data_IF_547514691735
#
_entry.id   IF_547514691735
#
_cell.length_a   1.000
_cell.length_b   1.000
_cell.length_c   1.000
_cell.angle_alpha   90.00
_cell.angle_beta   90.00
_cell.angle_gamma   90.00
#
_symmetry.space_group_name_H-M   'P 1'
#
loop_
_entity.id
_entity.type
_entity.pdbx_description
1 polymer ?
#
# COMPACT_ATOMS: atom_id res chain seq x y z
N UNK A 1 -8.39 -4.44 5.15
CA UNK A 1 -9.93 -4.98 4.70
C UNK A 1 -9.72 -6.52 4.80
N UNK A 2 -9.11 -7.08 4.04
CA UNK A 2 -8.91 -8.36 4.32
C UNK A 2 -8.46 -9.30 5.84
N UNK A 3 -7.86 -8.81 6.20
CA UNK A 3 -7.16 -9.01 7.45
C UNK A 3 -8.21 -8.66 8.34
N UNK A 4 -9.28 -7.82 8.13
CA UNK A 4 -10.13 -7.85 9.38
C UNK A 4 -11.65 -8.80 9.12
N UNK A 5 -11.71 -9.25 7.72
CA UNK A 5 -12.14 -10.51 7.10
C UNK A 5 -11.90 -11.81 8.10
N UNK A 6 -10.59 -11.63 7.51
CA UNK A 6 -10.45 -12.96 8.19
C UNK A 6 -10.41 -13.51 9.57
N UNK A 7 -10.41 -12.37 10.53
CA UNK A 7 -10.53 -12.17 12.05
C UNK A 7 -12.08 -12.68 12.15
N UNK A 8 -12.82 -11.46 11.67
CA UNK A 8 -14.55 -11.69 11.95
C UNK A 8 -14.81 -12.85 11.44
N UNK A 9 -14.39 -13.87 10.85
CA UNK A 9 -14.48 -15.36 9.64
C UNK A 9 -13.97 -16.07 11.21
N UNK A 10 -13.22 -15.92 12.36
CA UNK A 10 -12.76 -16.17 13.22
C UNK A 10 -11.51 -17.48 12.78
N UNK A 11 -10.76 -16.96 11.61
CA UNK A 11 -9.83 -17.91 11.14
C UNK A 11 -8.48 -17.33 11.44
N UNK A 12 -8.42 -16.40 12.52
CA UNK A 12 -7.33 -15.76 12.97
C UNK A 12 -7.17 -15.87 14.67
N UNK A 13 -6.30 -16.24 15.04
CA UNK A 13 -6.49 -16.40 16.68
C UNK A 13 -5.77 -14.78 17.47
N UNK A 14 -5.79 -13.76 16.70
CA UNK A 14 -5.62 -12.49 17.17
C UNK A 14 -6.26 -11.31 16.93
N UNK A 15 -6.84 -10.16 17.50
CA UNK A 15 -7.16 -9.08 17.67
C UNK A 15 -6.48 -8.05 16.92
N UNK A 16 -7.72 -6.98 16.58
CA UNK A 16 -6.98 -5.75 15.29
C UNK A 16 -6.82 -4.60 16.36
N UNK A 17 -5.81 -4.22 16.66
CA UNK A 17 -5.70 -2.46 16.89
C UNK A 17 -5.15 -1.71 15.88
N UNK A 18 -6.07 -0.96 15.56
CA UNK A 18 -6.09 -0.16 13.97
C UNK A 18 -5.96 1.51 14.39
N UNK A 19 -4.49 1.86 14.48
CA UNK A 19 -4.77 3.03 14.48
C UNK A 19 -4.57 4.28 13.33
N UNK A 20 -5.77 5.05 13.24
CA UNK A 20 -6.04 5.45 12.07
C UNK A 20 -6.63 7.15 12.37
N UNK A 21 -5.81 8.10 12.05
CA UNK A 21 -6.33 9.36 12.00
C UNK A 21 -7.33 9.50 11.15
N UNK A 22 -8.85 8.72 10.84
CA UNK A 22 -9.81 9.33 10.22
C UNK A 22 -11.44 8.61 10.61
N UNK A 23 -11.87 9.32 11.27
CA UNK A 23 -13.26 8.79 11.48
C UNK A 23 -14.15 8.30 10.61
N UNK A 24 -14.05 9.24 9.29
CA UNK A 24 -14.61 8.95 7.76
C UNK A 24 -13.72 7.43 7.26
N UNK A 25 -12.75 7.48 7.38
CA UNK A 25 -12.83 6.11 7.16
C UNK A 25 -12.87 4.57 7.77
N UNK A 26 -12.63 4.83 9.12
CA UNK A 26 -13.44 4.21 9.85
C UNK A 26 -14.85 3.57 9.48
N UNK A 27 -15.40 4.44 8.92
CA UNK A 27 -16.87 3.98 9.29
C UNK A 27 -17.18 3.63 7.68
N UNK A 28 -16.45 4.00 6.24
CA UNK A 28 -16.08 3.49 5.35
C UNK A 28 -15.77 1.72 5.86
N UNK A 29 -14.70 1.78 6.20
CA UNK A 29 -14.24 -0.02 6.41
C UNK A 29 -15.12 -0.68 7.28
N UNK A 30 -16.02 -0.23 8.29
CA UNK A 30 -17.00 -0.67 9.25
C UNK A 30 -18.14 -1.20 7.99
N UNK A 31 -18.94 -0.43 7.10
CA UNK A 31 -19.47 -0.22 6.01
C UNK A 31 -19.41 -1.52 5.19
N UNK A 32 -17.73 -1.04 5.02
CA UNK A 32 -17.44 -2.17 3.45
C UNK A 32 -17.58 -3.62 4.40
N UNK A 33 -17.10 -3.87 5.68
CA UNK A 33 -17.17 -5.21 5.75
C UNK A 33 -18.77 -5.64 6.32
N UNK A 34 -19.40 -4.74 6.48
CA UNK A 34 -20.91 -5.42 6.98
C UNK A 34 -20.36 -5.72 8.80
N UNK A 35 -19.76 -5.17 9.36
CA UNK A 35 -19.13 -5.48 11.07
C UNK A 35 -20.62 -5.21 11.65
N UNK A 36 -20.32 -5.69 12.81
CA UNK A 36 -21.53 -5.89 13.76
C UNK A 36 -21.18 -4.76 15.16
N UNK A 37 -21.98 -4.17 15.69
CA UNK A 37 -21.06 -3.47 16.87
C UNK A 37 -20.20 -3.97 17.98
N UNK A 38 -21.25 -5.26 18.04
CA UNK A 38 -20.11 -6.29 18.99
C UNK A 38 -18.80 -6.74 18.17
N UNK A 39 -18.52 -6.71 17.25
CA UNK A 39 -17.26 -6.88 16.67
C UNK A 39 -16.33 -6.25 16.51
N UNK A 40 -17.02 -4.83 16.60
CA UNK A 40 -15.99 -3.10 16.61
C UNK A 40 -16.43 -2.66 17.53
N UNK A 41 -15.05 -1.99 18.01
CA UNK A 41 -14.76 -1.32 18.66
C UNK A 41 -13.93 0.47 18.54
N UNK A 42 -14.93 1.40 18.63
CA UNK A 42 -13.75 2.80 18.08
C UNK A 42 -13.85 3.94 19.11
N UNK A 43 -12.37 4.43 19.17
CA UNK A 43 -12.20 5.43 20.43
C UNK A 43 -11.86 6.63 19.01
N UNK A 44 -11.99 7.47 19.36
CA UNK A 44 -11.63 8.79 18.57
C UNK A 44 -12.60 9.71 19.91
N UNK A 45 -12.35 11.39 19.45
CA UNK A 45 -12.26 12.77 20.25
C UNK A 45 -14.37 13.02 20.08
N UNK A 46 -14.03 12.79 21.83
CA UNK A 46 -15.61 13.66 21.92
C UNK A 46 -15.49 15.09 22.77
N UNK A 47 -14.60 15.74 22.10
CA UNK A 47 -14.27 16.96 22.75
C UNK A 47 -15.32 17.82 22.25
N UNK A 48 -15.97 18.72 22.71
CA UNK A 48 -17.00 19.55 22.09
C UNK A 48 -17.60 19.30 21.06
N UNK A 49 -18.08 20.14 19.77
CA UNK A 49 -18.66 20.03 18.48
C UNK A 49 -18.41 18.31 17.89
N UNK A 50 -17.10 17.75 18.24
CA UNK A 50 -16.78 16.37 17.87
C UNK A 50 -17.00 15.31 17.79
N UNK A 51 -17.82 15.27 19.17
CA UNK A 51 -18.81 13.90 19.44
C UNK A 51 -19.64 13.80 18.90
N UNK A 52 -20.68 15.09 18.50
CA UNK A 52 -21.94 14.81 17.33
C UNK A 52 -21.44 14.76 15.87
N UNK A 53 -20.20 15.47 15.56
CA UNK A 53 -20.09 15.02 14.04
C UNK A 53 -19.38 13.38 14.06
N UNK A 54 -18.88 13.15 15.10
CA UNK A 54 -17.93 11.64 14.66
C UNK A 54 -18.85 10.69 15.20
N UNK A 55 -19.62 10.54 16.05
CA UNK A 55 -20.97 9.99 16.00
C UNK A 55 -22.32 10.06 14.52
N UNK A 56 -22.07 11.19 14.26
CA UNK A 56 -22.70 11.24 12.63
C UNK A 56 -22.08 10.31 11.92
N UNK A 57 -20.97 10.21 11.75
CA UNK A 57 -20.17 9.66 10.22
C UNK A 57 -20.07 8.11 10.85
N UNK A 58 -19.95 7.55 12.10
CA UNK A 58 -20.01 6.38 12.62
C UNK A 58 -21.58 6.05 12.64
N UNK A 59 -22.43 6.41 13.02
CA UNK A 59 -23.94 6.19 12.79
C UNK A 59 -24.41 5.37 14.38
N UNK A 60 -25.52 5.79 14.37
CA UNK A 60 -26.23 5.54 15.92
C UNK A 60 -25.36 4.13 16.56
N UNK A 61 -25.83 2.99 15.33
CA UNK A 61 -25.38 1.53 16.00
C UNK A 61 -24.03 1.54 16.67
N UNK A 62 -23.00 2.12 16.10
CA UNK A 62 -21.91 2.33 16.81
C UNK A 62 -21.46 3.35 17.53
N UNK A 63 -21.88 3.91 19.27
CA UNK A 63 -21.07 4.29 20.22
C UNK A 63 -19.68 4.66 20.46
N UNK A 64 -19.17 5.48 20.69
CA UNK A 64 -17.74 6.32 20.33
C UNK A 64 -17.52 5.01 22.23
N UNK A 65 -16.16 4.64 21.75
CA UNK A 65 -16.17 3.55 22.86
C UNK A 65 -14.67 4.40 23.76
N UNK A 66 -14.35 4.18 25.09
CA UNK A 66 -13.21 4.69 25.79
C UNK A 66 -11.84 4.05 25.84
N UNK A 67 -10.78 4.13 25.95
CA UNK A 67 -9.74 2.94 25.18
C UNK A 67 -9.74 1.98 26.56
N UNK A 68 -10.58 1.88 27.91
CA UNK A 68 -11.08 1.10 28.70
C UNK A 68 -11.62 0.11 28.36
N UNK A 69 -12.48 0.11 27.70
CA UNK A 69 -13.49 -0.52 27.57
C UNK A 69 -12.91 -1.77 27.01
N UNK A 70 -13.94 -3.01 26.96
CA UNK A 70 -13.40 -4.34 26.93
C UNK A 70 -13.06 -4.45 25.59
N UNK A 71 -11.67 -4.93 25.15
CA UNK A 71 -11.43 -5.22 23.31
C UNK A 71 -12.60 -6.05 22.61
N UNK A 72 -12.61 -5.42 21.52
CA UNK A 72 -13.58 -6.31 20.21
C UNK A 72 -12.32 -7.00 19.46
N UNK A 73 -13.02 -7.62 18.33
CA UNK A 73 -11.91 -8.64 17.18
C UNK A 73 -11.63 -7.31 15.99
N UNK A 74 -11.87 -6.36 16.17
CA UNK A 74 -11.68 -4.86 15.59
C UNK A 74 -11.49 -3.94 16.33
N UNK A 75 -10.62 -3.52 16.80
CA UNK A 75 -10.37 -1.84 17.47
C UNK A 75 -9.79 -0.68 16.70
N UNK A 76 -10.21 0.37 16.45
CA UNK A 76 -9.99 1.49 15.83
C UNK A 76 -9.70 2.46 17.34
N UNK A 77 -8.69 3.20 16.42
CA UNK A 77 -8.08 4.21 17.50
C UNK A 77 -7.74 5.46 16.49
N UNK A 78 -7.96 6.88 16.75
CA UNK A 78 -7.68 7.77 16.06
C UNK A 78 -6.86 8.71 17.13
N UNK A 79 -6.54 9.89 16.91
CA UNK A 79 -5.11 10.69 17.36
C UNK A 79 -5.42 10.50 19.10
N UNK A 80 -6.43 10.66 19.66
CA UNK A 80 -6.79 10.98 20.92
C UNK A 80 -6.42 9.62 21.90
N UNK A 81 -5.82 8.49 21.08
CA UNK A 81 -5.04 6.97 21.72
C UNK A 81 -3.77 7.15 20.82
N UNK A 82 -3.47 7.92 20.40
CA UNK A 82 -2.18 7.87 19.75
C UNK A 82 -0.74 8.19 20.95
N UNK A 83 -1.20 8.94 21.91
CA UNK A 83 -0.59 8.76 23.15
C UNK A 83 -1.62 9.30 24.51
N UNK A 84 -0.98 9.02 25.63
CA UNK A 84 -1.97 9.04 27.15
C UNK A 84 -2.57 8.18 27.08
N UNK A 85 -2.98 6.84 26.25
CA UNK A 85 -3.15 5.72 26.53
C UNK A 85 -2.35 4.34 27.07
N UNK A 86 -3.05 3.17 27.96
CA UNK A 86 -2.47 1.51 28.11
C UNK A 86 -3.53 0.92 27.25
N UNK A 87 -3.35 -0.22 26.78
CA UNK A 87 -4.26 -0.93 25.86
C UNK A 87 -3.67 -2.56 26.37
N UNK A 88 -4.57 -3.24 26.88
CA UNK A 88 -4.38 -4.25 27.25
C UNK A 88 -5.16 -5.28 26.54
N UNK A 89 -4.06 -6.20 25.31
CA UNK A 89 -4.57 -7.73 24.70
C UNK A 89 -3.46 -8.38 24.55
N UNK A 90 -3.47 -9.56 25.21
CA UNK A 90 -2.55 -10.38 25.10
C UNK A 90 -2.35 -10.74 24.00
N UNK A 91 -3.48 -11.12 22.81
CA UNK A 91 -3.36 -11.52 21.28
C UNK A 91 -3.67 -10.36 20.29
N UNK A 92 -3.51 -9.22 21.16
CA UNK A 92 -3.64 -7.89 20.17
C UNK A 92 -2.59 -7.71 19.22
N UNK A 93 -3.08 -7.35 18.07
CA UNK A 93 -1.67 -7.07 16.77
C UNK A 93 -1.89 -5.30 16.61
N UNK A 94 -0.84 -4.67 16.14
CA UNK A 94 -1.20 -2.98 15.77
C UNK A 94 -0.74 -3.43 14.46
N UNK A 95 -1.90 -2.67 14.40
CA UNK A 95 -1.83 -1.59 12.64
C UNK A 95 -1.95 -0.56 12.83
N UNK A 96 -0.82 0.53 11.91
CA UNK A 96 -1.24 1.59 11.72
C UNK A 96 -1.11 1.88 10.55
N UNK A 97 -1.90 2.75 10.22
CA UNK A 97 -2.86 3.26 8.76
C UNK A 97 -2.57 4.63 8.54
N UNK A 98 -1.81 5.13 7.29
CA UNK A 98 -1.31 6.58 7.06
C UNK A 98 -1.91 6.61 5.70
N UNK A 99 -3.22 7.29 5.02
CA UNK A 99 -3.85 7.27 4.05
C UNK A 99 -2.73 8.43 2.85
N UNK A 100 -1.68 8.31 1.82
CA UNK A 100 -1.47 9.77 1.53
C UNK A 100 -2.58 10.38 0.70
N UNK A 101 -3.64 10.10 0.36
CA UNK A 101 -4.64 11.13 0.13
C UNK A 101 -5.04 12.47 0.39
N UNK A 102 -5.19 12.55 1.99
CA UNK A 102 -4.92 13.32 3.06
C UNK A 102 -4.06 13.80 4.00
N UNK A 103 -3.01 14.75 3.54
CA UNK A 103 -1.99 15.25 4.32
C UNK A 103 -1.89 15.14 5.43
N UNK A 104 -3.20 15.68 6.64
CA UNK A 104 -3.31 16.00 7.63
C UNK A 104 -3.29 14.81 8.62
N UNK A 105 -3.81 13.17 7.66
CA UNK A 105 -3.52 12.01 8.21
C UNK A 105 -2.76 11.40 8.33
N UNK A 106 -1.52 11.95 7.93
CA UNK A 106 -0.19 11.13 7.72
C UNK A 106 0.63 11.21 9.34
N UNK A 107 0.90 10.51 9.65
CA UNK A 107 1.76 10.34 11.13
C UNK A 107 3.23 10.40 10.89
N UNK A 108 3.86 10.99 12.08
CA UNK A 108 4.99 11.17 11.78
C UNK A 108 5.76 10.26 12.29
N UNK A 109 6.82 9.67 11.79
CA UNK A 109 7.52 8.07 12.04
C UNK A 109 8.38 8.10 13.20
N UNK A 110 8.79 9.81 13.74
CA UNK A 110 10.01 9.68 14.89
C UNK A 110 8.95 10.25 16.03
N UNK A 111 7.99 10.29 16.02
CA UNK A 111 6.97 10.94 17.58
C UNK A 111 5.89 9.66 17.14
N UNK A 112 5.00 9.91 16.03
CA UNK A 112 3.84 9.46 16.80
C UNK A 112 3.45 7.82 16.41
N UNK A 113 4.35 7.43 15.64
CA UNK A 113 4.62 5.72 15.42
C UNK A 113 4.79 5.20 16.12
N UNK A 114 6.31 5.66 16.99
CA UNK A 114 7.00 5.49 18.11
C UNK A 114 5.81 4.91 19.44
N UNK A 115 5.19 6.31 19.46
CA UNK A 115 3.95 6.64 20.60
C UNK A 115 2.84 5.40 20.40
N UNK A 116 2.49 5.26 18.94
CA UNK A 116 1.86 3.76 19.02
C UNK A 116 2.39 2.86 19.18
N UNK A 117 3.50 2.29 18.90
CA UNK A 117 4.11 1.20 19.00
C UNK A 117 4.09 0.56 20.57
N UNK A 118 4.44 1.47 21.63
CA UNK A 118 3.97 1.06 22.79
C UNK A 118 2.64 1.20 23.60
N UNK A 119 1.42 1.00 22.50
CA UNK A 119 0.17 0.89 23.24
C UNK A 119 -0.83 0.22 23.40
N UNK A 120 -0.34 -1.21 22.82
CA UNK A 120 -0.61 -2.31 23.30
C UNK A 120 0.50 -2.96 24.47
N UNK A 121 0.13 -3.08 25.50
CA UNK A 121 1.30 -3.64 26.42
C UNK A 121 1.48 -4.69 26.50
N UNK A 122 0.66 -5.71 27.11
CA UNK A 122 0.92 -6.78 27.45
C UNK A 122 0.92 -7.85 26.04
N UNK A 123 0.79 -7.57 24.70
CA UNK A 123 1.10 -8.28 23.44
C UNK A 123 1.92 -8.74 23.59
N UNK A 124 1.45 -10.42 23.09
CA UNK A 124 2.67 -11.71 22.39
C UNK A 124 3.48 -11.31 21.37
N UNK A 125 2.29 -10.13 20.44
CA UNK A 125 2.99 -9.62 19.31
C UNK A 125 3.62 -7.95 19.20
N UNK A 126 3.46 -7.46 20.28
CA UNK A 126 4.33 -6.18 20.48
C UNK A 126 5.46 -5.53 19.77
N UNK A 127 6.33 -6.65 19.67
CA UNK A 127 7.25 -6.58 18.79
C UNK A 127 7.38 -6.47 16.86
N UNK A 128 5.94 -6.41 16.66
CA UNK A 128 5.69 -6.64 15.48
C UNK A 128 4.72 -5.97 15.02
N UNK A 129 5.19 -5.02 14.30
CA UNK A 129 3.77 -3.48 14.04
C UNK A 129 3.76 -3.55 11.97
N UNK A 130 2.02 -3.56 11.63
CA UNK A 130 2.00 -3.49 10.16
C UNK A 130 1.81 -2.08 9.92
N UNK A 131 2.60 -1.30 9.30
CA UNK A 131 2.24 -0.19 8.78
C UNK A 131 1.97 -0.27 7.05
N UNK A 132 0.35 0.26 7.03
CA UNK A 132 -0.35 -0.16 6.06
C UNK A 132 -0.27 1.44 5.34
N UNK A 133 0.47 2.14 4.30
CA UNK A 133 0.41 3.46 3.73
C UNK A 133 -0.29 3.17 2.61
N UNK A 134 -0.59 4.73 1.77
CA UNK A 134 -0.77 5.14 0.33
C UNK A 134 0.40 6.28 0.03
N UNK A 135 1.15 5.90 -0.73
CA UNK A 135 1.92 6.94 -1.80
C UNK A 135 1.02 8.54 -1.61
N UNK A 136 1.71 9.62 -1.35
CA UNK A 136 1.90 10.68 -2.07
C UNK A 136 1.60 11.18 -3.33
N UNK A 137 0.73 12.07 -3.60
CA UNK A 137 0.31 12.60 -5.17
C UNK A 137 0.96 13.99 -5.55
N UNK A 138 1.76 14.82 -4.29
CA UNK A 138 2.21 15.61 -4.55
C UNK A 138 3.27 16.09 -5.56
N UNK A 139 3.40 17.05 -6.14
CA UNK A 139 4.28 17.38 -7.35
C UNK A 139 6.04 17.54 -6.78
N UNK A 140 6.74 17.33 -7.52
CA UNK A 140 8.35 17.43 -6.79
C UNK A 140 8.85 18.01 -7.09
N UNK A 141 7.78 19.58 -7.90
CA UNK A 141 8.35 20.90 -8.03
C UNK A 141 8.97 21.67 -7.46
N UNK A 142 8.65 21.68 -5.94
CA UNK A 142 8.77 22.33 -4.60
C UNK A 142 9.69 21.63 -3.85
N UNK A 143 10.98 21.68 -3.53
CA UNK A 143 12.06 21.08 -2.60
C UNK A 143 11.46 21.54 -0.65
N UNK A 144 11.85 20.49 0.03
CA UNK A 144 11.77 21.14 1.24
C UNK A 144 12.45 22.45 1.55
N UNK A 145 14.14 22.85 1.19
CA UNK A 145 14.55 23.79 0.74
C UNK A 145 14.00 24.93 0.85
N UNK A 146 13.02 25.40 -0.90
CA UNK A 146 12.19 26.12 -1.10
C UNK A 146 11.41 26.61 -0.01
N UNK A 147 10.31 25.11 -0.08
CA UNK A 147 9.40 25.51 0.98
C UNK A 147 9.61 25.96 2.59
N UNK A 148 10.93 25.56 2.85
CA UNK A 148 11.16 26.08 4.44
C UNK A 148 11.65 27.61 4.02
N UNK A 149 12.53 28.02 2.61
CA UNK A 149 12.69 29.28 2.77
C UNK A 149 11.10 30.03 2.68
N UNK A 150 10.70 29.80 1.91
CA UNK A 150 9.25 30.42 1.66
C UNK A 150 8.36 30.79 2.91
N UNK A 151 8.26 29.61 3.84
CA UNK A 151 7.40 29.62 5.30
C UNK A 151 8.46 30.40 6.27
N UNK A 152 9.61 30.68 5.76
CA UNK A 152 11.00 31.26 6.78
C UNK A 152 10.76 32.95 6.50
N UNK A 153 10.28 33.45 4.92
CA UNK A 153 10.25 34.56 4.79
C UNK A 153 8.71 35.17 5.13
N UNK A 154 7.78 34.18 5.19
CA UNK A 154 6.40 34.42 5.57
C UNK A 154 6.17 34.80 7.28
N UNK A 155 6.93 34.05 7.86
CA UNK A 155 7.36 34.09 9.12
C UNK A 155 7.84 35.39 9.64
N UNK A 156 8.68 35.78 8.77
CA UNK A 156 9.34 36.91 9.02
C UNK A 156 8.49 38.52 8.57
N UNK A 157 7.55 38.38 7.74
CA UNK A 157 6.20 39.20 7.14
C UNK A 157 5.54 39.44 8.17
N UNK A 158 5.09 38.35 9.21
CA UNK A 158 4.78 38.74 9.92
C UNK A 158 4.83 38.97 11.80
N UNK A 159 5.85 38.96 11.32
CA UNK A 159 7.14 39.35 12.56
C UNK A 159 7.42 41.34 12.26
N UNK A 160 7.13 41.38 11.09
CA UNK A 160 7.38 42.81 10.62
C UNK A 160 5.79 43.58 11.17
N UNK A 161 4.68 42.46 10.46
CA UNK A 161 3.53 43.14 10.47
C UNK A 161 2.78 43.11 11.87
N UNK A 162 3.21 42.08 13.32
CA UNK A 162 3.11 41.89 14.41
C UNK A 162 3.58 43.14 14.96
N UNK A 163 4.93 43.83 15.17
CA UNK A 163 5.97 44.71 15.64
C UNK A 163 5.27 45.75 14.97
N UNK A 164 4.59 46.38 13.84
CA UNK A 164 4.05 47.46 13.55
C UNK A 164 2.64 47.83 14.00
N UNK A 165 1.96 46.70 14.58
CA UNK A 165 0.43 47.10 15.22
C UNK A 165 0.90 46.87 16.44
N UNK A 166 1.55 46.23 17.16
CA UNK A 166 1.75 46.83 18.69
C UNK A 166 2.42 47.65 18.93
N UNK A 167 3.08 48.56 18.22
CA UNK A 167 3.72 49.63 18.40
C UNK A 167 2.82 50.45 18.02
N UNK A 168 1.45 50.40 17.83
CA UNK A 168 0.24 51.36 17.84
C UNK A 168 0.17 51.63 19.56
N UNK A 169 -0.89 53.08 19.52
CA UNK A 169 -1.08 53.15 21.38
C UNK A 169 -1.64 52.30 21.69
N UNK A 170 -2.43 51.93 23.26
CA UNK A 170 -3.29 51.20 23.26
C UNK A 170 -4.63 51.77 22.84
N UNK A 171 -5.06 52.55 22.96
CA UNK A 171 -6.75 52.72 22.39
C UNK A 171 -6.42 52.46 20.76
N UNK A 172 -5.27 53.20 20.14
CA UNK A 172 -5.13 52.72 18.71
C UNK A 172 -5.54 51.64 18.28
N UNK A 173 -4.69 50.72 18.50
CA UNK A 173 -4.71 48.93 18.67
C UNK A 173 -5.91 48.24 18.75
N UNK A 174 -6.55 48.67 19.82
CA UNK A 174 -7.91 47.93 20.54
C UNK A 174 -8.71 48.66 18.95
N UNK A 175 -8.94 49.61 18.72
CA UNK A 175 -9.81 50.13 18.02
C UNK A 175 -9.51 49.54 16.54
N UNK A 176 -8.10 49.27 16.08
CA UNK A 176 -7.90 48.26 14.69
C UNK A 176 -8.23 47.07 15.37
N UNK A 177 -8.08 46.56 16.24
CA UNK A 177 -7.98 44.90 16.33
C UNK A 177 -9.61 44.15 16.09
N UNK A 178 -10.25 45.74 17.00
CA UNK A 178 -12.13 45.22 17.14
C UNK A 178 -12.33 45.26 15.79
N UNK A 179 -11.93 46.04 14.81
CA UNK A 179 -12.30 46.35 13.45
C UNK A 179 -11.97 44.71 12.60
N UNK A 180 -11.18 43.64 12.81
CA UNK A 180 -10.32 42.71 12.00
C UNK A 180 -11.61 41.49 12.97
N UNK A 181 -12.73 41.07 12.54
CA UNK A 181 -13.27 40.01 12.42
C UNK A 181 -12.24 38.73 12.55
N UNK A 182 -11.27 38.65 11.43
CA UNK A 182 -10.89 37.44 11.54
C UNK A 182 -8.83 37.73 10.72
N UNK A 183 -8.18 37.94 11.54
CA UNK A 183 -6.96 38.19 11.03
C UNK A 183 -6.57 37.07 10.02
N UNK A 184 -5.97 37.38 8.74
CA UNK A 184 -5.91 36.67 7.52
C UNK A 184 -4.03 36.75 7.53
N UNK A 185 -3.44 36.83 8.51
CA UNK A 185 -1.84 36.96 8.49
C UNK A 185 -1.28 35.15 9.49
N UNK A 186 -0.69 34.54 8.69
CA UNK A 186 -0.50 33.60 8.28
C UNK A 186 0.82 33.44 9.56
N UNK A 187 0.19 32.75 10.94
CA UNK A 187 1.57 32.06 12.04
C UNK A 187 1.43 33.33 13.27
N UNK A 188 0.02 34.53 12.72
CA UNK A 188 -0.54 35.26 13.73
C UNK A 188 -1.05 34.96 14.69
N UNK A 189 -1.68 35.54 15.75
CA UNK A 189 -3.15 34.97 16.44
C UNK A 189 -3.17 36.46 17.33
N UNK A 190 -4.71 36.42 17.74
CA UNK A 190 -4.33 38.12 18.70
C UNK A 190 -4.59 37.63 20.21
N UNK A 191 -3.71 38.14 21.02
CA UNK A 191 -4.20 37.31 22.66
C UNK A 191 -3.79 39.11 23.61
N UNK A 192 -4.96 39.24 24.25
CA UNK A 192 -4.82 40.34 25.11
C UNK A 192 -4.90 41.94 24.14
N UNK A 193 -5.19 42.01 23.15
CA UNK A 193 -5.52 43.24 22.00
C UNK A 193 -3.66 43.56 21.79
N UNK A 194 -3.52 42.44 21.74
CA UNK A 194 -1.87 42.57 21.08
C UNK A 194 -1.63 41.47 19.99
N UNK A 195 -1.04 41.28 18.71
CA UNK A 195 -0.71 40.32 18.07
C UNK A 195 0.67 39.51 18.42
N UNK A 196 0.66 38.14 18.47
CA UNK A 196 1.28 37.50 19.33
C UNK A 196 1.98 36.47 17.83
N UNK A 197 2.83 36.62 17.27
CA UNK A 197 3.69 35.66 16.53
C UNK A 197 3.70 34.20 17.03
N UNK A 198 3.54 33.11 16.24
CA UNK A 198 3.50 31.53 16.75
C UNK A 198 4.15 31.48 15.92
N UNK A 199 5.70 30.78 16.17
CA UNK A 199 6.70 30.30 15.74
C UNK A 199 6.73 28.93 15.65
N UNK A 200 5.61 28.19 16.43
CA UNK A 200 5.38 26.91 16.19
C UNK A 200 4.25 26.18 15.34
N UNK A 201 3.47 27.23 15.08
CA UNK A 201 2.65 26.98 13.39
C UNK A 201 3.63 26.71 12.07
N UNK A 202 4.68 27.88 12.40
CA UNK A 202 5.64 27.43 10.99
C UNK A 202 6.40 26.40 11.09
N UNK A 203 7.15 25.90 12.19
CA UNK A 203 7.51 24.81 12.22
C UNK A 203 6.61 23.87 11.93
N UNK A 204 5.42 23.47 12.16
CA UNK A 204 4.90 22.66 12.18
C UNK A 204 4.25 22.16 10.36
N UNK A 205 4.21 23.39 10.03
CA UNK A 205 3.76 23.40 8.26
C UNK A 205 4.68 22.82 7.89
N UNK A 206 6.51 23.04 8.21
CA UNK A 206 7.88 22.23 7.52
C UNK A 206 7.49 21.17 7.68
N UNK A 207 7.29 20.65 9.32
CA UNK A 207 7.14 19.01 9.64
C UNK A 207 5.87 18.73 8.18
N UNK A 208 4.85 18.89 8.03
CA UNK A 208 4.11 18.57 7.68
C UNK A 208 4.24 18.41 6.29
N UNK A 209 4.94 19.44 5.72
CA UNK A 209 5.23 19.36 4.11
C UNK A 209 6.30 18.15 4.44
N UNK A 210 7.42 18.38 4.86
CA UNK A 210 8.62 16.75 4.84
C UNK A 210 7.57 15.34 4.90
N UNK A 211 6.63 15.38 5.78
CA UNK A 211 5.98 14.17 6.43
C UNK A 211 5.24 13.51 4.63
N UNK A 212 4.91 14.87 4.45
CA UNK A 212 3.60 14.21 3.07
C UNK A 212 4.52 14.42 1.55
N UNK A 213 5.45 15.37 1.44
CA UNK A 213 5.88 15.38 0.35
C UNK A 213 7.08 15.03 -0.11
N UNK A 214 8.09 14.43 1.29
CA UNK A 214 9.33 13.50 1.12
C UNK A 214 9.44 12.42 1.75
N UNK A 215 8.93 12.06 2.88
CA UNK A 215 8.63 10.66 3.71
C UNK A 215 8.04 9.82 2.94
N UNK A 216 6.59 10.12 2.77
CA UNK A 216 5.49 9.63 2.85
C UNK A 216 4.96 9.71 1.01
N UNK A 217 6.47 10.24 0.34
CA UNK A 217 6.21 10.30 -1.20
C UNK A 217 6.43 9.21 -1.99
N UNK A 218 7.61 7.83 -1.44
CA UNK A 218 7.97 6.59 -1.88
C UNK A 218 7.54 5.55 -1.14
N UNK A 219 7.88 4.22 -1.15
CA UNK A 219 8.49 3.46 -0.33
C UNK A 219 9.81 3.40 -0.12
N UNK A 220 10.78 3.46 -0.53
CA UNK A 220 12.07 4.00 -0.72
C UNK A 220 12.36 4.75 0.48
N UNK A 221 11.67 6.23 0.62
CA UNK A 221 11.79 7.34 1.18
C UNK A 221 11.53 7.03 2.50
N UNK A 222 10.46 6.40 3.04
CA UNK A 222 9.52 5.45 3.92
C UNK A 222 10.53 4.44 4.86
N UNK A 223 11.16 3.85 4.10
CA UNK A 223 12.00 2.67 4.61
C UNK A 223 13.25 3.21 5.34
N UNK A 224 13.70 4.21 4.30
CA UNK A 224 14.79 4.93 4.80
C UNK A 224 14.49 5.50 6.15
N UNK A 225 13.82 6.10 6.06
CA UNK A 225 13.44 7.00 7.40
C UNK A 225 12.92 5.69 8.72
N UNK A 226 11.90 4.79 8.28
CA UNK A 226 12.17 3.93 9.24
C UNK A 226 13.48 3.36 9.54
N UNK A 227 14.32 3.14 9.04
CA UNK A 227 15.80 2.58 9.03
C UNK A 227 17.36 3.43 9.98
N UNK A 228 16.21 4.66 9.84
CA UNK A 228 16.85 5.38 10.21
C UNK A 228 16.03 6.03 12.17
N UNK A 229 15.14 4.96 12.24
CA UNK A 229 14.71 4.87 13.60
C UNK A 229 15.14 3.27 13.48
N UNK A 230 16.14 2.46 13.46
CA UNK A 230 16.46 1.47 13.85
C UNK A 230 15.24 0.41 13.90
N UNK A 231 14.13 0.61 12.60
CA UNK A 231 13.39 -0.34 13.20
C UNK A 231 13.91 -1.50 11.64
N UNK A 232 13.49 -2.85 12.21
CA UNK A 232 13.71 -3.98 10.96
C UNK A 232 12.64 -4.22 10.21
N UNK A 233 12.63 -3.76 9.08
CA UNK A 233 11.46 -3.53 7.90
C UNK A 233 11.34 -4.89 6.87
N UNK A 234 10.78 -5.12 7.08
CA UNK A 234 10.55 -6.34 5.77
C UNK A 234 8.74 -5.67 4.48
N UNK A 235 9.33 -5.06 3.83
CA UNK A 235 7.92 -4.73 2.66
C UNK A 235 7.42 -5.93 1.97
N UNK A 236 6.21 -5.60 2.26
CA UNK A 236 5.05 -6.57 1.27
C UNK A 236 4.70 -5.57 0.85
N UNK A 237 4.71 -5.52 -0.86
CA UNK A 237 3.80 -5.27 -2.02
C UNK A 237 2.26 -6.00 -1.66
N UNK A 238 1.01 -5.31 -1.80
CA UNK A 238 -0.33 -5.53 -2.08
C UNK A 238 -0.20 -6.41 -3.68
N UNK A 239 -1.33 -7.67 -3.25
CA UNK A 239 -0.83 -8.65 -4.90
C UNK A 239 -2.16 -8.23 -5.47
N UNK A 240 -2.03 -7.04 -6.11
CA UNK A 240 -3.23 -6.80 -7.48
C UNK A 240 -4.14 -8.05 -8.23
N UNK A 241 -3.42 -8.94 -8.37
CA UNK A 241 -3.06 -10.11 -9.31
C UNK A 241 -4.32 -11.10 -8.37
N UNK A 242 -4.55 -11.14 -6.77
CA UNK A 242 -5.09 -11.61 -5.70
C UNK A 242 -6.21 -10.95 -5.78
N UNK A 243 -6.42 -9.52 -5.51
CA UNK A 243 -7.70 -8.63 -5.49
C UNK A 243 -8.17 -8.87 -6.21
N UNK A 244 -7.65 -8.88 -7.89
CA UNK A 244 -8.26 -8.81 -8.95
C UNK A 244 -9.29 -10.13 -9.25
N UNK A 245 -8.72 -11.18 -9.03
CA UNK A 245 -9.21 -12.50 -8.58
C UNK A 245 -10.14 -12.92 -7.65
N UNK A 246 -10.37 -12.05 -6.55
CA UNK A 246 -11.26 -12.19 -5.64
C UNK A 246 -12.40 -11.38 -5.88
N UNK A 247 -12.39 -10.48 -6.82
CA UNK A 247 -13.72 -9.60 -7.25
C UNK A 247 -14.28 -10.15 -8.29
N UNK A 248 -13.08 -10.65 -8.86
CA UNK A 248 -13.42 -11.53 -10.86
C UNK A 248 -12.86 -12.54 -10.97
N UNK A 249 -13.80 -13.94 -10.16
CA UNK A 249 -12.27 -15.38 -10.36
C UNK A 249 -12.12 -15.63 -11.75
N UNK A 250 -13.31 -15.05 -13.11
CA UNK A 250 -12.87 -15.16 -14.46
C UNK A 250 -12.15 -14.74 -14.47
N UNK A 251 -11.48 -13.29 -14.27
CA UNK A 251 -10.75 -12.12 -15.03
C UNK A 251 -9.23 -12.80 -15.97
N UNK A 252 -9.21 -12.48 -16.94
CA UNK A 252 -8.16 -13.22 -17.81
C UNK A 252 -7.25 -11.52 -17.01
N UNK A 253 -5.69 -13.05 -16.82
CA UNK A 253 -4.65 -11.93 -16.70
C UNK A 253 -3.42 -12.48 -17.43
N UNK A 254 -2.98 -11.45 -18.07
CA UNK A 254 -2.09 -11.89 -19.01
C UNK A 254 -0.37 -12.73 -18.00
N UNK A 255 -0.05 -13.69 -19.08
CA UNK A 255 0.84 -14.54 -18.42
C UNK A 255 2.25 -13.48 -17.78
N UNK A 256 2.71 -12.64 -18.29
CA UNK A 256 3.45 -11.34 -17.98
C UNK A 256 2.77 -11.34 -16.34
N UNK A 257 2.22 -10.99 -15.89
CA UNK A 257 1.29 -10.41 -14.63
C UNK A 257 1.42 -11.67 -13.75
N UNK A 258 1.04 -13.02 -14.08
CA UNK A 258 0.95 -14.17 -13.65
C UNK A 258 2.14 -14.71 -12.65
N UNK A 259 3.57 -14.29 -14.12
CA UNK A 259 4.84 -14.82 -14.05
C UNK A 259 5.29 -14.29 -13.05
N UNK A 260 5.66 -12.94 -13.08
CA UNK A 260 5.92 -11.43 -12.01
C UNK A 260 5.58 -11.66 -10.53
N UNK A 261 4.38 -12.23 -10.46
CA UNK A 261 3.16 -12.80 -9.44
C UNK A 261 4.14 -13.74 -8.68
N UNK A 262 4.15 -15.14 -9.35
CA UNK A 262 4.65 -16.03 -8.98
C UNK A 262 6.42 -16.17 -8.74
N UNK A 263 7.13 -15.30 -9.44
CA UNK A 263 8.68 -14.85 -9.12
C UNK A 263 8.63 -14.31 -7.60
N UNK A 264 7.23 -13.43 -7.27
CA UNK A 264 7.49 -12.22 -6.20
C UNK A 264 7.46 -13.30 -5.01
N UNK A 265 6.28 -14.11 -5.07
CA UNK A 265 5.82 -15.49 -4.10
C UNK A 265 6.85 -16.13 -4.12
N UNK A 266 7.68 -16.55 -4.81
CA UNK A 266 8.85 -17.30 -4.75
C UNK A 266 10.23 -16.66 -4.01
N UNK A 267 10.48 -15.38 -3.85
CA UNK A 267 11.50 -14.64 -3.36
C UNK A 267 10.76 -14.31 -1.64
N UNK A 268 10.10 -14.08 -1.54
CA UNK A 268 9.11 -13.87 -0.23
C UNK A 268 9.71 -15.31 0.81
N UNK A 269 9.65 -14.57 1.77
CA UNK A 269 10.23 -15.89 3.09
C UNK A 269 8.28 -15.24 3.60
N UNK A 270 7.92 -16.59 4.41
CA UNK A 270 6.95 -16.50 5.05
C UNK A 270 7.60 -15.50 5.98
N UNK A 271 6.52 -14.65 6.33
CA UNK A 271 6.09 -13.52 7.25
C UNK A 271 5.61 -13.83 8.19
N UNK A 272 5.44 -13.45 9.75
CA UNK A 272 4.19 -13.83 10.23
C UNK A 272 3.44 -13.31 10.34
N UNK A 273 2.88 -11.92 9.11
CA UNK A 273 1.86 -11.77 8.93
C UNK A 273 2.13 -11.72 7.26
N UNK A 274 1.38 -12.52 6.65
CA UNK A 274 1.03 -13.04 5.04
C UNK A 274 -0.42 -12.57 5.44
N UNK A 275 -0.85 -11.72 4.47
CA UNK A 275 -2.06 -11.67 3.99
C UNK A 275 -2.74 -12.98 3.21
N UNK A 276 -1.69 -13.84 2.71
CA UNK A 276 -2.10 -15.14 2.29
C UNK A 276 -0.83 -15.84 2.73
N UNK A 277 -1.11 -17.04 2.94
CA UNK A 277 0.37 -18.06 2.53
C UNK A 277 0.82 -18.03 1.03
N UNK A 278 1.91 -17.53 0.88
CA UNK A 278 2.36 -17.42 -0.31
C UNK A 278 2.56 -18.67 -1.40
N UNK A 279 2.04 -20.28 -0.47
CA UNK A 279 2.14 -21.67 -0.72
C UNK A 279 0.49 -21.32 -1.42
N UNK A 280 -0.57 -20.86 -0.78
CA UNK A 280 -1.55 -20.86 -1.33
C UNK A 280 -1.95 -20.11 -2.62
N UNK A 281 -1.34 -18.73 -2.70
CA UNK A 281 -1.68 -18.01 -3.53
C UNK A 281 -0.90 -18.55 -4.93
N UNK A 282 0.16 -18.98 -4.72
CA UNK A 282 1.14 -19.93 -5.99
C UNK A 282 0.60 -20.91 -6.35
N UNK A 283 -0.50 -21.18 -5.41
CA UNK A 283 -1.20 -22.45 -5.68
C UNK A 283 -2.30 -22.37 -6.71
N UNK A 284 -2.72 -21.13 -6.72
CA UNK A 284 -3.63 -20.10 -6.97
C UNK A 284 -3.00 -20.08 -8.63
N UNK A 285 -1.93 -19.28 -8.59
CA UNK A 285 -1.53 -19.29 -9.99
C UNK A 285 -1.27 -20.42 -10.68
N UNK A 286 -0.54 -21.64 -9.94
CA UNK A 286 -0.34 -23.03 -10.64
C UNK A 286 -1.75 -23.89 -11.23
N UNK A 287 -2.65 -23.35 -10.45
CA UNK A 287 -3.72 -24.23 -10.90
C UNK A 287 -4.36 -23.23 -12.20
N UNK A 288 -4.29 -22.22 -12.30
CA UNK A 288 -5.21 -20.99 -13.27
C UNK A 288 -4.16 -20.86 -14.66
N UNK A 289 -2.70 -21.26 -14.48
CA UNK A 289 -2.21 -21.08 -15.83
C UNK A 289 -0.58 -22.09 -15.09
N UNK A 290 -0.97 -23.47 -15.92
CA UNK A 290 0.34 -24.62 -15.14
C UNK A 290 1.56 -24.19 -15.85
N UNK A 291 1.92 -23.48 -16.83
CA UNK A 291 2.83 -22.62 -17.57
C UNK A 291 3.92 -21.86 -16.61
N UNK A 292 3.17 -21.08 -16.01
CA UNK A 292 3.92 -20.51 -15.44
C UNK A 292 4.85 -21.25 -14.28
N UNK A 293 4.43 -22.48 -13.80
CA UNK A 293 5.71 -23.05 -12.69
C UNK A 293 6.50 -23.85 -13.59
N UNK A 294 6.24 -23.85 -14.24
CA UNK A 294 7.26 -24.74 -15.55
C UNK A 294 8.21 -23.79 -16.39
N UNK A 295 7.97 -22.74 -16.11
CA UNK A 295 8.24 -21.83 -17.10
C UNK A 295 9.60 -21.25 -15.83
N UNK A 296 8.93 -21.32 -14.73
CA UNK A 296 9.67 -20.43 -13.77
C UNK A 296 10.62 -21.73 -13.21
N UNK A 297 10.76 -23.40 -13.12
CA UNK A 297 11.78 -24.07 -12.97
C UNK A 297 12.22 -24.67 -14.47
N UNK A 298 12.19 -24.49 -15.32
CA UNK A 298 12.89 -25.18 -16.30
C UNK A 298 13.88 -23.99 -16.96
N UNK A 299 13.25 -22.68 -17.08
CA UNK A 299 13.92 -21.83 -18.24
C UNK A 299 14.72 -20.58 -17.46
N UNK A 300 13.81 -20.49 -15.69
CA UNK A 300 13.80 -19.56 -14.92
C UNK A 300 13.71 -17.75 -15.29
N UNK A 301 13.92 -16.58 -14.56
CA UNK A 301 13.40 -15.57 -14.61
C UNK A 301 14.19 -15.06 -15.80
N UNK A 302 15.57 -14.61 -16.11
CA UNK A 302 15.96 -14.26 -16.75
C UNK A 302 15.81 -14.77 -18.73
N UNK A 303 16.04 -15.79 -18.51
CA UNK A 303 15.52 -16.74 -20.47
C UNK A 303 13.66 -16.04 -20.35
N UNK A 304 12.86 -16.51 -19.40
CA UNK A 304 11.16 -15.69 -19.66
C UNK A 304 11.61 -14.16 -19.75
N UNK A 305 11.98 -13.73 -19.30
CA UNK A 305 12.44 -12.13 -19.68
C UNK A 305 12.78 -12.05 -20.97
N UNK A 306 13.98 -12.70 -21.94
CA UNK A 306 14.68 -12.32 -22.73
C UNK A 306 13.60 -13.00 -23.67
N UNK A 307 13.10 -13.99 -23.41
CA UNK A 307 11.29 -14.38 -24.30
C UNK A 307 10.42 -13.21 -24.84
N UNK A 308 10.62 -11.79 -23.70
CA UNK A 308 9.82 -11.28 -23.48
C UNK A 308 8.18 -11.46 -23.07
N UNK A 309 8.16 -12.69 -22.24
CA UNK A 309 7.12 -13.38 -22.17
C UNK A 309 6.24 -13.82 -23.26
N UNK A 310 6.41 -14.07 -24.00
CA UNK A 310 6.21 -14.72 -25.29
C UNK A 310 5.67 -16.18 -25.29
N UNK A 311 3.99 -16.46 -24.99
CA UNK A 311 3.83 -17.91 -24.59
C UNK A 311 4.59 -18.82 -24.97
N UNK A 312 4.25 -18.28 -26.74
CA UNK A 312 4.46 -19.55 -27.44
C UNK A 312 5.94 -19.54 -27.79
N UNK A 313 6.79 -18.29 -27.46
CA UNK A 313 8.18 -18.51 -27.70
C UNK A 313 8.78 -19.39 -26.13
N UNK A 314 8.30 -19.33 -24.96
CA UNK A 314 8.57 -19.81 -23.87
C UNK A 314 7.98 -21.52 -23.77
N UNK A 315 6.77 -21.74 -24.46
CA UNK A 315 6.40 -23.07 -24.67
C UNK A 315 7.61 -24.10 -25.36
N UNK A 316 8.18 -22.99 -26.90
CA UNK A 316 9.15 -23.97 -27.44
C UNK A 316 10.24 -24.23 -26.83
N UNK A 317 10.48 -23.21 -26.36
CA UNK A 317 12.02 -23.47 -25.40
C UNK A 317 12.09 -24.40 -24.19
N UNK A 318 10.57 -24.68 -23.78
CA UNK A 318 10.56 -25.51 -22.84
C UNK A 318 10.42 -26.92 -23.43
N UNK A 319 10.29 -27.27 -24.93
CA UNK A 319 9.97 -28.59 -25.86
C UNK A 319 11.59 -28.91 -26.07
N UNK A 320 12.00 -27.50 -26.12
CA UNK A 320 13.85 -28.03 -26.68
C UNK A 320 14.52 -28.38 -25.51
N UNK A 321 14.31 -28.15 -24.57
CA UNK A 321 14.76 -28.67 -22.84
C UNK A 321 14.42 -29.94 -22.80
N UNK A 322 12.94 -30.84 -22.77
CA UNK A 322 12.63 -31.95 -22.76
C UNK A 322 13.86 -33.52 -23.33
N UNK A 323 13.83 -34.51 -22.45
CA UNK A 323 14.99 -35.51 -22.70
C UNK A 323 14.10 -36.29 -23.25
N UNK A 324 13.52 -35.99 -24.86
CA UNK A 324 13.01 -37.06 -25.09
C UNK A 324 13.63 -36.71 -26.57
N UNK A 325 13.17 -37.73 -27.91
CA UNK A 325 13.90 -38.09 -28.82
C UNK A 325 13.23 -36.37 -29.93
N UNK A 326 14.20 -36.58 -30.68
CA UNK A 326 14.04 -35.31 -31.65
C UNK A 326 12.44 -35.00 -32.36
N UNK A 327 11.97 -36.17 -32.77
CA UNK A 327 10.44 -36.08 -33.80
C UNK A 327 9.72 -35.97 -32.47
N UNK A 328 9.52 -36.22 -31.80
CA UNK A 328 8.43 -36.04 -30.78
C UNK A 328 8.73 -34.76 -30.02
N UNK A 329 9.88 -34.13 -29.96
CA UNK A 329 9.71 -32.50 -30.07
C UNK A 329 9.50 -31.39 -31.17
N UNK A 330 10.01 -32.48 -32.07
CA UNK A 330 9.08 -32.08 -33.93
C UNK A 330 7.50 -31.62 -33.82
N UNK A 331 6.99 -32.74 -33.32
CA UNK A 331 5.60 -33.27 -33.05
C UNK A 331 5.00 -32.47 -32.61
N UNK A 332 5.37 -32.26 -31.38
CA UNK A 332 4.78 -31.05 -30.59
C UNK A 332 4.68 -29.47 -30.28
N UNK A 333 6.47 -29.24 -31.29
CA UNK A 333 6.23 -27.95 -31.98
C UNK A 333 5.23 -27.86 -33.06
N UNK A 334 4.96 -28.86 -33.99
CA UNK A 334 4.12 -28.47 -34.97
C UNK A 334 2.65 -28.04 -34.61
N UNK A 335 1.88 -29.15 -33.36
CA UNK A 335 1.17 -28.78 -32.67
C UNK A 335 0.93 -27.37 -32.33
N UNK A 336 1.96 -26.77 -31.92
CA UNK A 336 1.82 -25.68 -31.23
C UNK A 336 2.08 -24.81 -32.45
N UNK A 337 2.51 -24.70 -33.66
CA UNK A 337 2.36 -23.92 -34.27
C UNK A 337 1.20 -23.98 -35.77
N UNK A 338 0.98 -25.13 -35.87
CA UNK A 338 0.03 -25.00 -37.00
C UNK A 338 -1.16 -25.39 -36.42
N UNK A 339 -2.54 -24.88 -36.88
CA UNK A 339 -3.55 -24.33 -36.42
C UNK A 339 -4.49 -25.63 -37.06
N UNK A 340 -5.32 -26.40 -36.09
CA UNK A 340 -5.89 -27.43 -36.46
C UNK A 340 -6.77 -27.00 -37.82
N UNK A 341 -6.94 -27.76 -38.46
CA UNK A 341 -8.38 -27.54 -40.08
C UNK A 341 -8.24 -26.58 -40.07
N UNK A 342 -7.37 -25.66 -40.59
CA UNK A 342 -6.91 -24.40 -41.33
C UNK A 342 -5.92 -24.61 -42.69
N UNK A 343 -6.47 -24.79 -43.66
CA UNK A 343 -5.58 -25.12 -45.00
C UNK A 343 -4.28 -24.09 -44.62
N UNK A 344 -3.32 -24.52 -44.64
CA UNK A 344 -1.67 -23.81 -45.01
C UNK A 344 -0.83 -23.88 -46.22
N UNK A 345 -0.67 -23.14 -46.99
CA UNK A 345 0.10 -23.23 -48.25
C UNK A 345 1.05 -23.84 -48.06
N UNK A 346 1.69 -24.86 -49.68
CA UNK A 346 2.57 -25.89 -49.07
C UNK A 346 4.08 -24.77 -48.99
N UNK A 347 4.04 -23.56 -49.55
CA UNK A 347 5.03 -23.01 -49.27
C UNK A 347 5.77 -22.64 -47.57
N UNK A 348 4.23 -21.95 -47.21
CA UNK A 348 3.91 -21.68 -45.00
C UNK A 348 4.44 -22.98 -44.65
N UNK A 349 4.18 -24.20 -45.06
CA UNK A 349 4.05 -25.40 -44.34
C UNK A 349 5.96 -26.05 -44.28
N UNK A 350 6.63 -25.83 -45.55
CA UNK A 350 7.94 -26.03 -45.83
C UNK A 350 8.39 -25.28 -44.96
N UNK A 351 8.46 -23.34 -44.70
CA UNK A 351 9.19 -22.82 -44.27
C UNK A 351 8.63 -22.64 -42.73
N UNK A 352 7.81 -23.15 -41.68
CA UNK A 352 7.38 -22.84 -40.85
C UNK A 352 7.88 -24.72 -39.59
N UNK A 353 8.58 -26.05 -40.94
CA UNK A 353 8.71 -26.76 -40.22
C UNK A 353 10.39 -26.62 -40.66
N UNK A 354 11.14 -25.52 -41.31
CA UNK A 354 12.17 -25.71 -41.56
C UNK A 354 12.46 -25.26 -40.17
N UNK A 355 11.80 -24.36 -39.79
CA UNK A 355 12.46 -23.03 -38.49
C UNK A 355 12.07 -23.89 -37.28
N UNK A 356 11.55 -25.01 -37.58
CA UNK A 356 11.20 -26.02 -36.68
C UNK A 356 12.77 -26.69 -36.18
N UNK A 357 12.86 -27.23 -37.17
CA UNK A 357 14.06 -28.18 -37.30
C UNK A 357 15.56 -27.18 -36.97
N UNK A 358 15.69 -26.09 -37.44
CA UNK A 358 16.80 -24.64 -37.05
C UNK A 358 16.56 -24.75 -35.81
N UNK A 359 15.72 -24.73 -35.42
CA UNK A 359 15.48 -24.23 -33.74
C UNK A 359 15.62 -25.36 -32.99
N UNK A 360 16.05 -26.21 -33.22
CA UNK A 360 16.18 -27.62 -32.78
C UNK A 360 17.76 -28.41 -33.22
N UNK A 361 18.31 -27.55 -33.72
CA UNK A 361 19.80 -28.00 -34.49
C UNK A 361 19.59 -28.78 -35.50
N UNK A 362 18.79 -29.04 -35.79
CA UNK A 362 18.81 -30.37 -37.03
C UNK A 362 19.47 -29.75 -38.41
N UNK A 363 20.34 -30.52 -38.93
CA UNK A 363 20.91 -30.01 -40.34
C UNK A 363 20.28 -30.92 -41.37
N UNK A 364 18.69 -30.71 -41.29
CA UNK A 364 18.08 -31.24 -41.96
C UNK A 364 17.02 -30.46 -43.01
N UNK A 365 16.48 -30.41 -44.46
CA UNK A 365 15.76 -29.98 -45.28
C UNK A 365 14.89 -30.42 -45.04
N UNK A 366 13.86 -29.33 -44.64
CA UNK A 366 12.20 -29.25 -44.47
C UNK A 366 11.44 -30.13 -45.81
N UNK A 367 10.83 -31.56 -45.88
CA UNK A 367 10.13 -31.07 -47.23
C UNK A 367 8.31 -31.52 -46.83
N UNK A 368 7.34 -30.61 -47.48
CA UNK A 368 5.99 -31.03 -46.94
C UNK A 368 5.62 -32.64 -46.82
N UNK A 369 6.22 -33.03 -47.27
CA UNK A 369 5.80 -34.47 -47.09
C UNK A 369 6.00 -35.17 -45.41
N UNK A 370 7.30 -34.36 -45.42
CA UNK A 370 7.52 -34.43 -43.75
C UNK A 370 6.18 -34.73 -43.04
N UNK A 371 5.67 -33.68 -42.97
CA UNK A 371 4.38 -33.86 -42.04
C UNK A 371 2.99 -34.84 -42.13
N UNK A 372 3.68 -35.99 -43.01
CA UNK A 372 2.23 -37.21 -42.97
C UNK A 372 3.34 -38.58 -42.63
N UNK A 373 4.41 -37.90 -42.31
CA UNK A 373 5.39 -38.74 -41.16
C UNK A 373 5.24 -38.72 -39.74
#
# INVERSE_FOLDING_TARGET
>A
MQECQKVLQGNLPYNLHIFVNSVQFIARVINALKATPETVKVVCSTSGESRQENQNKLGEDFPISQPSDPVKKINFYTSTCFEGCDIYDENGVTFIVSDGRKAHTQLDISTLFTQICGRVRNSRYKTQIILVYSSTKYSSAVTLDDFVKATQRTLAEAKSYAAEINSLSEAARIKTLSKIPYINEQYVRIEDNKLVVDKNLANIDIVNFKICHQIYATYITLTKELRQHDYKIKVQTYDYIHEKLEKQPSARIPFKDLFNEYCRLKSQTESFFVVDSPAQQRAVIERRNPLVKQAYKQLGIEKVKALKYHVGNIRRELVKSLKIGNDYKIVKMIDMRFQKQEPIPRSQAKENLQAIYDSLGLKRTAKATDLAK
#
